data_IF_351839413442
#
_entry.id   IF_351839413442
#
_cell.length_a   1.000
_cell.length_b   1.000
_cell.length_c   1.000
_cell.angle_alpha   90.00
_cell.angle_beta   90.00
_cell.angle_gamma   90.00
#
_symmetry.space_group_name_H-M   'P 1'
#
loop_
_entity.id
_entity.type
_entity.pdbx_description
1 polymer ?
#
# COMPACT_ATOMS: atom_id res chain seq x y z
N UNK A 1 32.32 35.49 -7.95
CA UNK A 1 32.89 34.19 -8.37
C UNK A 1 33.00 33.34 -7.42
N UNK A 2 32.40 32.53 -7.08
CA UNK A 2 32.65 31.25 -6.67
C UNK A 2 31.40 30.34 -7.35
N UNK A 3 31.74 29.43 -8.31
CA UNK A 3 31.19 28.30 -8.82
C UNK A 3 30.93 27.04 -8.36
N UNK A 4 29.79 26.82 -8.77
CA UNK A 4 29.76 24.89 -9.02
C UNK A 4 29.21 24.85 -7.33
N UNK A 5 28.63 23.26 -7.11
CA UNK A 5 27.74 22.00 -8.45
C UNK A 5 26.33 22.29 -8.33
N UNK A 6 25.72 22.27 -9.41
CA UNK A 6 24.58 21.28 -9.91
C UNK A 6 24.75 19.86 -10.23
N UNK A 7 24.35 19.26 -8.89
CA UNK A 7 24.54 17.47 -9.01
C UNK A 7 23.02 17.37 -8.60
N UNK A 8 21.90 16.54 -9.22
CA UNK A 8 20.71 15.66 -9.33
C UNK A 8 20.20 15.60 -7.65
N UNK A 9 19.11 16.21 -7.78
CA UNK A 9 17.81 15.41 -8.29
C UNK A 9 18.07 14.26 -8.65
N UNK A 10 18.22 13.33 -7.34
CA UNK A 10 18.03 11.27 -7.71
C UNK A 10 16.69 11.61 -7.58
N UNK A 11 16.06 12.06 -8.80
CA UNK A 11 14.92 11.24 -9.14
C UNK A 11 15.23 9.62 -9.99
N UNK A 12 14.80 8.81 -9.08
CA UNK A 12 15.08 7.66 -9.87
C UNK A 12 14.15 7.52 -10.47
N UNK A 13 13.86 8.32 -11.41
CA UNK A 13 12.75 7.31 -12.66
C UNK A 13 13.42 6.38 -13.00
N UNK A 14 12.24 5.20 -13.10
CA UNK A 14 12.48 4.03 -13.41
C UNK A 14 12.32 3.87 -14.62
N UNK A 15 13.16 4.40 -15.66
CA UNK A 15 12.44 4.21 -17.30
C UNK A 15 12.21 2.61 -17.67
N UNK A 16 11.08 2.60 -17.29
CA UNK A 16 10.97 0.95 -18.09
C UNK A 16 10.31 0.84 -19.45
N UNK A 17 11.93 1.32 -20.03
CA UNK A 17 12.01 0.67 -21.37
C UNK A 17 10.88 -0.57 -21.88
N UNK A 18 9.85 -0.48 -21.89
CA UNK A 18 9.06 -2.05 -22.42
C UNK A 18 9.76 -2.75 -23.31
N UNK A 19 10.26 -4.18 -22.89
CA UNK A 19 10.83 -5.10 -23.67
C UNK A 19 11.46 -6.20 -22.46
N UNK A 20 10.68 -6.91 -21.89
CA UNK A 20 10.59 -8.10 -21.07
C UNK A 20 9.67 -8.77 -20.44
N UNK A 21 8.48 -9.08 -21.35
CA UNK A 21 7.03 -9.93 -20.60
C UNK A 21 7.67 -11.14 -21.11
N UNK A 22 7.71 -11.96 -20.25
CA UNK A 22 7.66 -13.59 -20.51
C UNK A 22 9.09 -14.28 -20.06
N UNK A 23 9.81 -14.84 -19.02
CA UNK A 23 10.48 -15.87 -18.74
C UNK A 23 12.21 -16.10 -18.91
N UNK A 24 12.65 -15.69 -17.94
CA UNK A 24 13.62 -16.07 -17.22
C UNK A 24 14.04 -15.38 -16.18
N UNK A 25 14.24 -16.30 -15.11
CA UNK A 25 14.63 -16.29 -13.75
C UNK A 25 16.62 -15.67 -13.81
N UNK A 26 16.47 -14.45 -14.02
CA UNK A 26 17.80 -13.85 -13.66
C UNK A 26 17.61 -13.68 -12.72
N UNK A 27 18.51 -14.49 -11.52
CA UNK A 27 18.71 -13.77 -9.99
C UNK A 27 19.14 -12.52 -9.95
N UNK A 28 18.51 -11.46 -9.45
CA UNK A 28 18.58 -10.16 -9.35
C UNK A 28 19.12 -9.88 -8.37
N UNK A 29 20.45 -9.96 -8.24
CA UNK A 29 21.16 -10.12 -7.15
C UNK A 29 21.18 -8.57 -6.66
N UNK A 30 20.81 -8.19 -5.95
CA UNK A 30 20.93 -6.69 -4.99
C UNK A 30 22.26 -6.40 -4.83
N UNK A 31 22.23 -5.13 -5.09
CA UNK A 31 23.76 -4.81 -5.42
C UNK A 31 24.13 -4.40 -3.74
N UNK A 32 24.75 -5.01 -3.76
CA UNK A 32 25.74 -5.46 -2.71
C UNK A 32 26.16 -3.53 -2.15
N UNK A 33 25.56 -3.13 -0.52
CA UNK A 33 26.02 -1.82 -0.67
C UNK A 33 24.62 -0.95 -0.14
N UNK A 34 23.43 -1.39 0.05
CA UNK A 34 22.47 -0.50 -0.11
C UNK A 34 22.01 -1.41 1.28
N UNK A 35 22.03 -0.73 2.51
CA UNK A 35 21.73 -0.80 3.77
C UNK A 35 20.37 0.08 3.42
N UNK A 36 19.21 -0.78 3.37
CA UNK A 36 17.79 -0.16 3.68
C UNK A 36 17.60 -0.06 5.11
N UNK A 37 17.59 1.39 5.56
CA UNK A 37 17.24 1.26 6.88
C UNK A 37 15.86 1.10 7.17
N UNK A 38 15.57 0.16 7.64
CA UNK A 38 14.07 -0.52 7.80
C UNK A 38 13.24 0.61 8.42
N UNK A 39 12.85 1.14 7.86
CA UNK A 39 11.71 2.21 8.60
C UNK A 39 11.21 1.91 9.90
N UNK A 40 11.04 0.62 10.02
CA UNK A 40 10.50 -0.46 11.44
C UNK A 40 11.61 -0.94 11.71
N UNK A 41 11.85 -0.14 13.66
CA UNK A 41 12.35 -1.14 14.63
C UNK A 41 11.06 -2.25 14.72
N UNK A 42 11.68 -3.87 14.89
CA UNK A 42 10.79 -4.35 15.05
C UNK A 42 9.82 -4.48 16.35
N UNK A 43 10.01 -3.63 17.24
CA UNK A 43 9.67 -3.11 18.12
C UNK A 43 8.15 -2.10 18.42
N UNK A 44 8.64 -1.39 16.98
CA UNK A 44 6.95 -0.72 16.73
C UNK A 44 5.99 -1.44 15.96
N UNK A 45 6.11 -2.54 15.12
CA UNK A 45 5.15 -4.07 14.68
C UNK A 45 4.81 -4.58 15.93
N UNK A 46 5.67 -4.71 17.27
CA UNK A 46 5.12 -5.48 18.47
C UNK A 46 4.30 -5.13 19.25
N UNK A 47 4.00 -3.36 19.19
CA UNK A 47 3.69 -2.75 20.39
C UNK A 47 1.88 -2.51 19.78
N UNK A 48 0.95 -2.86 20.07
CA UNK A 48 -0.64 -2.59 19.95
C UNK A 48 -0.43 -1.10 20.31
N UNK A 49 0.14 -0.13 18.99
CA UNK A 49 0.09 1.45 18.84
C UNK A 49 -0.41 1.97 17.80
N UNK A 50 -1.67 1.90 17.54
CA UNK A 50 -2.33 2.70 16.32
C UNK A 50 -0.68 3.59 15.86
N UNK A 51 -0.32 3.06 14.49
CA UNK A 51 0.22 3.86 13.61
C UNK A 51 -0.41 4.67 12.92
N UNK A 52 0.49 5.88 12.73
CA UNK A 52 -0.18 7.21 11.91
C UNK A 52 -0.08 6.33 10.51
N UNK A 53 -1.73 7.03 9.48
CA UNK A 53 -1.77 6.62 8.50
C UNK A 53 -0.41 6.57 7.37
N UNK A 54 0.31 7.76 7.74
CA UNK A 54 1.49 7.91 7.22
C UNK A 54 2.19 6.66 7.43
N UNK A 55 2.87 6.01 8.16
CA UNK A 55 3.80 5.16 8.49
C UNK A 55 3.33 3.74 8.06
N UNK A 56 1.46 3.49 7.92
CA UNK A 56 1.10 2.37 7.50
C UNK A 56 1.28 2.69 6.21
N UNK A 57 1.11 3.56 5.25
CA UNK A 57 1.77 3.66 3.57
C UNK A 57 2.82 3.50 3.37
N UNK A 58 3.74 4.32 4.15
CA UNK A 58 5.17 3.74 3.86
C UNK A 58 5.67 2.23 4.19
N UNK A 59 4.92 0.98 5.24
CA UNK A 59 4.65 0.10 5.20
C UNK A 59 4.27 -0.64 3.72
N UNK A 60 3.44 -0.42 3.83
CA UNK A 60 2.52 -0.80 2.43
C UNK A 60 2.68 -0.71 1.28
N UNK A 61 3.84 0.49 1.04
CA UNK A 61 5.05 0.89 -0.22
C UNK A 61 6.12 0.24 -0.07
N UNK A 62 6.47 -0.08 0.81
CA UNK A 62 7.85 -1.40 1.05
C UNK A 62 7.65 -2.95 1.38
N UNK A 63 6.79 -3.01 1.52
CA UNK A 63 6.63 -4.44 1.88
C UNK A 63 5.33 -5.59 1.52
N UNK A 64 4.74 -4.80 0.70
CA UNK A 64 3.56 -5.22 0.45
C UNK A 64 3.32 -5.41 -1.32
N UNK A 65 3.11 -6.30 -1.74
CA UNK A 65 3.25 -6.67 -3.18
C UNK A 65 2.05 -6.49 -3.60
N UNK A 66 0.91 -5.70 -4.30
CA UNK A 66 0.09 -4.93 -4.86
C UNK A 66 -0.53 -6.29 -5.90
N UNK A 67 -1.89 -6.52 -6.21
CA UNK A 67 -2.42 -6.72 -8.04
C UNK A 67 -2.87 -5.83 -8.43
N UNK A 68 -3.45 -6.06 -9.59
CA UNK A 68 -3.27 -4.98 -10.93
C UNK A 68 -3.35 -3.64 -10.93
N UNK A 69 -3.96 -2.88 -10.03
CA UNK A 69 -4.01 -1.51 -9.83
C UNK A 69 -4.06 -0.33 -8.83
N UNK A 70 -3.69 -1.02 -7.43
CA UNK A 70 -3.44 -0.05 -6.65
C UNK A 70 -2.10 0.97 -6.61
N UNK A 71 -0.90 0.40 -7.55
CA UNK A 71 0.27 1.21 -7.65
C UNK A 71 0.05 2.10 -8.97
N UNK A 72 -1.10 2.43 -9.15
CA UNK A 72 -1.36 3.57 -9.84
C UNK A 72 -1.87 4.59 -8.97
N UNK A 73 -1.73 4.42 -8.17
CA UNK A 73 -2.24 5.60 -6.55
C UNK A 73 -1.39 6.07 -6.05
N UNK A 74 -1.05 7.70 -6.14
CA UNK A 74 0.30 8.28 -5.38
C UNK A 74 -0.46 8.45 -4.11
N UNK A 75 -0.90 7.88 -3.31
CA UNK A 75 -1.70 8.04 -1.95
C UNK A 75 -3.40 6.81 -2.20
N UNK A 76 -2.89 5.73 -1.86
CA UNK A 76 -3.53 5.05 -1.63
C UNK A 76 -4.25 5.15 -0.77
N UNK A 77 -5.91 5.02 -0.47
CA UNK A 77 -7.02 5.26 0.48
C UNK A 77 -6.78 3.94 1.81
N UNK A 78 -6.37 4.64 3.03
CA UNK A 78 -6.43 3.53 3.82
C UNK A 78 -8.19 3.68 4.46
N UNK A 79 -8.61 2.09 4.09
CA UNK A 79 -9.89 2.24 4.72
C UNK A 79 -9.95 1.63 6.28
N UNK A 80 -10.51 2.56 7.37
CA UNK A 80 -10.83 2.19 8.76
C UNK A 80 -12.36 1.41 8.61
N UNK A 81 -13.01 1.38 7.96
CA UNK A 81 -14.32 0.93 8.59
C UNK A 81 -15.40 0.28 7.17
N UNK A 82 -16.27 -0.42 7.45
CA UNK A 82 -17.33 -0.33 6.14
C UNK A 82 -18.64 -0.88 6.95
N UNK A 83 -19.81 -0.13 6.41
CA UNK A 83 -21.10 -0.43 6.84
C UNK A 83 -21.95 -0.58 5.49
N UNK A 84 -22.89 -1.30 5.43
CA UNK A 84 -24.02 -2.16 4.07
C UNK A 84 -22.85 -1.55 2.92
N UNK A 85 -23.77 -0.60 2.02
CA UNK A 85 -23.15 -0.37 1.06
C UNK A 85 -21.51 0.78 1.00
N UNK A 86 -21.61 1.04 2.23
CA UNK A 86 -20.47 2.27 2.71
C UNK A 86 -18.74 1.96 2.93
N UNK A 87 -18.00 2.70 2.89
CA UNK A 87 -16.56 2.47 3.46
C UNK A 87 -16.09 3.71 3.39
N UNK A 88 -15.16 3.66 5.17
CA UNK A 88 -14.97 4.65 5.45
C UNK A 88 -13.34 4.76 5.27
N UNK A 89 -12.58 5.92 5.66
CA UNK A 89 -11.44 6.25 5.57
C UNK A 89 -10.47 6.70 7.02
N UNK A 90 -9.40 6.42 6.85
CA UNK A 90 -8.31 7.25 7.81
C UNK A 90 -8.84 8.95 8.10
N UNK A 91 -9.21 9.90 7.03
CA UNK A 91 -9.45 11.03 7.04
C UNK A 91 -11.23 11.14 7.52
N UNK A 92 -12.17 10.45 7.44
CA UNK A 92 -13.34 10.17 8.21
C UNK A 92 -14.43 10.56 6.51
N UNK A 93 -13.95 10.34 5.68
CA UNK A 93 -14.54 10.23 4.69
C UNK A 93 -15.39 9.22 4.14
N UNK A 94 -16.71 9.31 3.84
CA UNK A 94 -17.53 8.29 3.51
C UNK A 94 -17.48 8.00 1.95
N UNK A 95 -17.62 6.52 1.31
CA UNK A 95 -17.57 6.37 0.26
C UNK A 95 -19.12 5.68 -0.49
N UNK A 96 -19.39 5.56 -1.39
CA UNK A 96 -20.71 4.12 -1.65
C UNK A 96 -19.79 3.64 -2.40
N UNK A 97 -19.69 2.54 -2.39
CA UNK A 97 -19.05 1.35 -3.12
C UNK A 97 -19.94 0.55 -4.06
N UNK A 98 -20.15 1.18 -4.91
CA UNK A 98 -21.06 0.80 -6.12
C UNK A 98 -20.61 -0.23 -6.91
N UNK A 99 -18.88 -0.86 -6.75
CA UNK A 99 -18.32 -1.66 -7.19
C UNK A 99 -18.44 -3.09 -6.44
N UNK A 100 -19.03 -3.04 -5.34
CA UNK A 100 -19.38 -4.12 -4.17
C UNK A 100 -18.07 -4.78 -4.20
N UNK A 101 -17.00 -3.90 -4.24
CA UNK A 101 -15.64 -5.32 -4.21
C UNK A 101 -15.58 -5.90 -5.16
N UNK A 102 -14.94 -6.06 -6.12
CA UNK A 102 -15.40 -6.55 -7.11
C UNK A 102 -16.21 -7.67 -7.28
N UNK A 103 -17.90 -7.11 -6.87
CA UNK A 103 -18.85 -7.88 -7.24
C UNK A 103 -18.90 -8.94 -5.58
N UNK A 104 -18.18 -8.68 -4.67
CA UNK A 104 -18.32 -9.99 -3.97
C UNK A 104 -19.01 -9.40 -2.55
N UNK A 105 -19.69 -7.93 -2.14
CA UNK A 105 -20.25 -7.79 -0.85
C UNK A 105 -21.37 -7.91 -1.06
N UNK A 106 -22.06 -8.94 -1.98
CA UNK A 106 -23.46 -8.52 -2.25
C UNK A 106 -24.45 -8.47 -0.87
N UNK A 107 -24.50 -9.13 0.54
CA UNK A 107 -25.05 -8.94 1.31
C UNK A 107 -24.85 -7.05 1.95
N UNK A 108 -23.53 -6.53 1.73
CA UNK A 108 -23.26 -5.37 2.22
C UNK A 108 -21.95 -6.29 3.16
N UNK A 109 -21.85 -4.89 3.47
CA UNK A 109 -20.44 -4.86 4.01
C UNK A 109 -21.04 -4.71 5.68
N UNK A 110 -20.18 -5.47 6.83
CA UNK A 110 -20.37 -6.03 8.20
C UNK A 110 -21.57 -6.62 8.35
N UNK A 111 -22.21 -7.39 7.69
CA UNK A 111 -24.00 -8.10 7.51
C UNK A 111 -23.75 -8.89 9.45
N UNK A 112 -24.43 -8.14 9.95
CA UNK A 112 -24.87 -8.25 10.87
C UNK A 112 -25.27 -9.91 11.60
N UNK A 113 -25.87 -10.59 10.97
CA UNK A 113 -26.15 -12.04 10.94
C UNK A 113 -25.52 -12.98 10.63
N UNK A 114 -24.59 -12.45 9.22
CA UNK A 114 -23.09 -13.59 9.16
C UNK A 114 -22.25 -13.02 10.08
N UNK A 115 -21.68 -11.68 10.90
CA UNK A 115 -20.85 -11.87 11.42
C UNK A 115 -21.11 -12.47 13.32
N UNK A 116 -22.89 -12.65 13.49
CA UNK A 116 -22.93 -13.24 14.72
C UNK A 116 -22.49 -14.66 14.20
N UNK A 117 -22.59 -15.41 13.51
CA UNK A 117 -21.83 -17.00 13.02
C UNK A 117 -20.56 -17.13 12.96
N UNK A 118 -19.77 -16.04 12.31
CA UNK A 118 -18.26 -16.37 12.07
C UNK A 118 -17.67 -16.05 13.27
N UNK A 119 -18.33 -15.49 14.75
CA UNK A 119 -17.53 -14.78 15.93
C UNK A 119 -17.76 -15.40 17.12
N UNK A 120 -18.59 -16.68 16.77
CA UNK A 120 -18.83 -17.50 17.70
C UNK A 120 -17.49 -18.36 18.32
#
# INVERSE_FOLDING_TARGET
>A
MTEINQESLDQVIISKTGNDWCGASTEMSLPQGIKKKSVLDKEILDSPTTLDSQALRQIDQEYLCWGDTVHYQERPIIVTGCKGGLVFDDEGKSYIDTGMWHSSCNFGYRNPEIESEVTK
#
